data_IF_972219958928
#
_entry.id   IF_972219958928
#
_cell.length_a   1.000
_cell.length_b   1.000
_cell.length_c   1.000
_cell.angle_alpha   90.00
_cell.angle_beta   90.00
_cell.angle_gamma   90.00
#
_symmetry.space_group_name_H-M   'P 1'
#
loop_
_entity.id
_entity.type
_entity.pdbx_description
1 polymer ?
#
# COMPACT_ATOMS: atom_id res chain seq x y z
N UNK A 1 -4.46 -3.65 1.12
CA UNK A 1 -4.28 -2.59 -0.48
C UNK A 1 -5.80 -3.20 -1.33
N UNK A 2 -6.35 -2.59 -2.20
CA UNK A 2 -7.95 -3.00 -2.77
C UNK A 2 -7.55 -2.73 -4.45
N UNK A 3 -7.36 -3.34 -5.01
CA UNK A 3 -7.76 -2.95 -6.64
C UNK A 3 -9.27 -2.50 -6.60
N UNK A 4 -9.66 -1.14 -6.99
CA UNK A 4 -10.90 -0.81 -6.79
C UNK A 4 -11.62 -0.63 -8.00
N UNK A 5 -11.24 -1.58 -9.06
CA UNK A 5 -11.62 -2.10 -10.31
C UNK A 5 -12.56 -3.30 -10.10
N UNK A 6 -11.20 -4.36 -9.78
CA UNK A 6 -11.95 -5.90 -9.78
C UNK A 6 -12.23 -5.98 -8.29
N UNK A 7 -12.10 -5.13 -7.47
CA UNK A 7 -12.31 -5.07 -6.21
C UNK A 7 -11.49 -6.51 -5.05
N UNK A 8 -10.22 -6.82 -5.64
CA UNK A 8 -9.13 -7.77 -5.35
C UNK A 8 -8.36 -7.48 -4.46
N UNK A 9 -8.41 -8.05 -3.46
CA UNK A 9 -7.41 -7.50 -2.35
C UNK A 9 -5.80 -8.11 -2.61
N UNK A 10 -4.79 -7.40 -3.36
CA UNK A 10 -3.76 -7.09 -3.48
C UNK A 10 -2.05 -7.13 -2.88
N UNK A 11 -2.68 -6.65 -1.82
CA UNK A 11 -1.36 -6.15 -0.69
C UNK A 11 -1.75 -6.27 1.04
N UNK A 12 -1.36 -6.84 1.56
CA UNK A 12 -0.80 -6.72 2.76
C UNK A 12 0.15 -6.81 3.74
N UNK A 13 0.22 -6.46 4.95
CA UNK A 13 1.32 -6.65 5.95
C UNK A 13 0.95 -6.56 6.92
N UNK A 14 0.97 -7.65 8.14
CA UNK A 14 0.45 -7.40 8.90
C UNK A 14 1.92 -7.45 10.36
N UNK A 15 1.58 -7.25 11.81
CA UNK A 15 2.54 -6.45 12.51
C UNK A 15 1.86 -6.14 13.73
N UNK A 16 2.67 -6.41 15.27
CA UNK A 16 1.89 -5.91 16.70
C UNK A 16 1.55 -4.56 16.55
N UNK A 17 2.23 -3.51 15.69
CA UNK A 17 1.94 -2.30 15.81
C UNK A 17 2.10 -1.60 14.23
N UNK A 18 1.18 -0.45 14.65
CA UNK A 18 0.93 0.07 12.87
C UNK A 18 2.03 1.26 12.35
N UNK A 19 3.15 0.33 11.88
CA UNK A 19 4.15 0.85 11.58
C UNK A 19 4.35 1.33 10.21
N UNK A 20 5.08 2.48 9.40
CA UNK A 20 5.52 2.61 7.99
C UNK A 20 5.67 1.60 7.77
N UNK A 21 6.62 0.62 7.89
CA UNK A 21 7.09 -0.56 7.29
C UNK A 21 5.73 -1.85 6.80
N UNK A 22 5.08 -1.58 8.03
CA UNK A 22 3.86 -2.44 7.11
C UNK A 22 3.06 -2.09 5.81
N UNK A 23 2.74 -0.83 5.90
CA UNK A 23 2.30 0.16 5.16
C UNK A 23 3.44 -0.43 3.68
N UNK A 24 4.32 -0.44 3.90
CA UNK A 24 5.62 0.08 2.78
C UNK A 24 5.68 -1.68 2.10
N UNK A 25 5.72 -2.50 3.02
CA UNK A 25 5.32 -3.84 2.32
C UNK A 25 3.98 -4.24 1.68
N UNK A 26 2.91 -3.55 2.18
CA UNK A 26 1.61 -4.21 1.41
C UNK A 26 1.61 -3.36 0.23
N UNK A 27 2.35 -2.31 0.03
CA UNK A 27 2.43 -1.23 -1.49
C UNK A 27 3.11 -2.07 -2.07
N UNK A 28 4.22 -2.94 -2.01
CA UNK A 28 5.57 -3.53 -2.47
C UNK A 28 4.56 -4.94 -3.26
N UNK A 29 4.13 -5.41 -2.62
CA UNK A 29 3.13 -6.62 -2.72
C UNK A 29 2.16 -6.33 -3.97
N UNK A 30 1.65 -4.97 -3.54
CA UNK A 30 0.68 -4.59 -4.62
C UNK A 30 1.24 -4.30 -6.13
N UNK A 31 2.15 -3.64 -6.15
CA UNK A 31 2.80 -3.39 -6.98
C UNK A 31 3.39 -5.25 -8.03
N UNK A 32 4.22 -5.74 -6.79
CA UNK A 32 4.61 -7.07 -7.34
C UNK A 32 3.20 -8.09 -7.68
N UNK A 33 2.48 -8.18 -7.16
CA UNK A 33 1.06 -8.92 -8.04
C UNK A 33 -0.08 -8.32 -9.31
N UNK A 34 0.08 -7.04 -9.35
CA UNK A 34 -0.49 -6.27 -10.74
C UNK A 34 0.15 -5.88 -11.62
N UNK A 35 1.78 -5.83 -11.28
CA UNK A 35 2.33 -5.05 -12.22
C UNK A 35 2.20 -3.75 -13.09
N UNK A 36 1.56 -2.65 -12.15
CA UNK A 36 0.73 -1.42 -12.83
C UNK A 36 1.51 -1.20 -13.92
N UNK A 37 0.99 -0.60 -14.76
CA UNK A 37 1.50 0.31 -16.08
C UNK A 37 1.55 1.71 -15.19
N UNK A 38 2.67 2.37 -15.84
CA UNK A 38 2.74 4.05 -15.47
C UNK A 38 1.30 4.54 -15.42
N UNK A 39 1.66 5.38 -14.30
CA UNK A 39 0.60 6.86 -13.79
C UNK A 39 -0.82 5.95 -13.19
N UNK A 40 -0.34 4.65 -12.43
CA UNK A 40 -1.81 4.31 -11.30
C UNK A 40 -1.08 4.99 -10.34
N UNK A 41 -2.67 5.12 -9.79
CA UNK A 41 -2.53 6.15 -8.37
C UNK A 41 -2.85 5.14 -7.24
N UNK A 42 -1.92 5.46 -6.08
CA UNK A 42 -2.57 4.75 -4.63
C UNK A 42 -2.97 5.51 -4.22
N UNK A 43 -4.40 5.59 -3.57
CA UNK A 43 -5.08 6.28 -2.72
C UNK A 43 -4.65 5.68 -1.21
N UNK A 44 -4.58 7.03 -0.46
CA UNK A 44 -4.80 6.56 0.95
C UNK A 44 -5.55 7.46 1.24
N UNK A 45 -6.10 7.27 2.42
CA UNK A 45 -7.20 8.19 3.28
C UNK A 45 -5.55 8.74 4.15
N UNK A 46 -5.64 10.04 4.39
CA UNK A 46 -3.77 9.86 5.14
C UNK A 46 -4.26 9.81 6.75
N UNK A 47 -3.43 8.66 7.22
CA UNK A 47 -3.40 7.94 8.46
C UNK A 47 -2.02 8.34 8.86
N UNK A 48 -1.56 8.16 10.06
CA UNK A 48 -0.22 8.56 11.04
C UNK A 48 0.37 7.89 10.53
N UNK A 49 0.70 6.82 9.60
CA UNK A 49 1.70 5.92 9.23
C UNK A 49 1.96 6.44 7.58
N UNK A 50 1.49 7.27 7.07
CA UNK A 50 2.17 8.09 5.63
C UNK A 50 2.58 8.87 5.77
N UNK A 51 2.58 9.70 7.04
CA UNK A 51 3.56 10.98 7.22
C UNK A 51 4.63 10.51 8.11
N UNK A 52 4.84 9.13 7.97
CA UNK A 52 6.63 9.09 8.36
C UNK A 52 7.47 9.40 7.14
N UNK A 53 8.68 9.54 7.88
CA UNK A 53 9.59 10.22 7.02
C UNK A 53 10.15 8.83 5.50
N UNK A 54 8.92 8.05 5.13
CA UNK A 54 10.01 6.71 4.71
C UNK A 54 9.06 6.78 3.39
N UNK A 55 7.79 7.50 3.57
CA UNK A 55 6.96 8.21 2.76
C UNK A 55 6.89 9.48 2.17
N UNK A 56 7.70 10.37 2.51
CA UNK A 56 8.31 12.37 2.63
C UNK A 56 9.31 12.44 1.41
#
# INVERSE_FOLDING_TARGET
MIDAFSRTGVGWSMGDRPVADLVAGAVNMAVWNRHPANGVIHHSDHGSQYTWPVFS
#
